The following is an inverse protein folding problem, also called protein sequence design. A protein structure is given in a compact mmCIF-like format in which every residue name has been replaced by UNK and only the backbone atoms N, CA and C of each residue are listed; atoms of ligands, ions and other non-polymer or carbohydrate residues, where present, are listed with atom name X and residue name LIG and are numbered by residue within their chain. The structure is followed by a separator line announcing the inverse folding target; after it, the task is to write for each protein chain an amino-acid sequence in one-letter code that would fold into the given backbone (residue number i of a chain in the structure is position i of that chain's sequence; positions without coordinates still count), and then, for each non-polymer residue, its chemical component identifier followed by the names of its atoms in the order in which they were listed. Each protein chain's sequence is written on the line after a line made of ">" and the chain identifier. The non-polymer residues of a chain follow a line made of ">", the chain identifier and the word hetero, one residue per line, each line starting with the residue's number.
data_IF_199567446761
#
_entry.id   IF_199567446761
#
_cell.length_a   1.000
_cell.length_b   1.000
_cell.length_c   1.000
_cell.angle_alpha   90.00
_cell.angle_beta   90.00
_cell.angle_gamma   90.00
#
_symmetry.space_group_name_H-M   'P 1'
#
loop_
_entity.id
_entity.type
_entity.pdbx_description
1 polymer ?
#
# COMPACT_ATOMS: atom_id res chain seq x y z
N UNK A 1 -13.32 10.03 4.69
CA UNK A 1 -13.49 9.99 3.63
C UNK A 1 -13.05 8.52 2.92
N UNK A 2 -13.58 8.41 1.66
CA UNK A 2 -13.75 6.91 1.31
C UNK A 2 -12.25 6.59 0.40
N UNK A 3 -11.66 5.39 0.83
CA UNK A 3 -10.53 4.97 0.25
C UNK A 3 -10.62 5.06 -1.30
N UNK A 4 -11.88 4.63 -2.06
CA UNK A 4 -11.49 4.57 -3.47
C UNK A 4 -11.97 6.08 -4.07
N UNK A 5 -12.43 6.94 -3.66
CA UNK A 5 -12.11 8.48 -3.98
C UNK A 5 -10.98 8.87 -3.77
N UNK A 6 -9.75 8.37 -2.79
CA UNK A 6 -8.79 8.65 -3.23
C UNK A 6 -7.88 8.49 -4.07
N UNK A 7 -7.79 6.88 -4.38
CA UNK A 7 -7.48 6.03 -5.53
C UNK A 7 -7.92 6.23 -6.69
N UNK A 8 -8.76 6.67 -6.72
CA UNK A 8 -9.63 6.94 -7.81
C UNK A 8 -9.53 8.71 -8.48
N UNK A 9 -9.11 9.39 -7.87
CA UNK A 9 -8.36 11.11 -7.85
C UNK A 9 -6.93 10.93 -8.27
N UNK A 10 -6.41 11.79 -9.09
CA UNK A 10 -5.22 12.04 -9.62
C UNK A 10 -4.26 11.58 -8.66
N UNK A 11 -3.20 10.61 -9.62
CA UNK A 11 -1.81 10.27 -8.64
C UNK A 11 -1.57 10.83 -7.41
N UNK A 12 -1.31 11.85 -7.77
CA UNK A 12 -0.84 13.29 -7.08
C UNK A 12 -1.23 13.50 -5.45
N UNK A 13 -2.41 12.90 -5.24
CA UNK A 13 -3.05 12.87 -3.80
C UNK A 13 -3.09 11.44 -3.07
N UNK A 14 -3.14 10.29 -3.58
CA UNK A 14 -3.09 8.61 -3.31
C UNK A 14 -1.78 8.99 -2.16
N UNK A 15 -2.22 8.36 -0.98
CA UNK A 15 -1.32 8.32 0.19
C UNK A 15 -0.67 6.87 -0.50
N UNK A 16 0.77 6.73 -0.56
CA UNK A 16 1.46 5.11 -0.81
C UNK A 16 0.62 4.19 0.05
N UNK A 17 0.54 4.53 1.33
CA UNK A 17 -0.05 3.55 2.89
C UNK A 17 -2.14 3.31 2.20
N UNK A 18 -2.66 4.42 1.35
CA UNK A 18 -4.05 4.37 1.05
C UNK A 18 -3.48 3.83 -0.31
N UNK A 19 -3.03 3.67 -1.20
CA UNK A 19 -2.56 2.80 -2.32
C UNK A 19 -2.99 1.09 -1.68
N UNK A 20 -1.73 0.89 -0.90
CA UNK A 20 -1.82 -0.59 -0.49
C UNK A 20 -3.00 -1.19 0.11
N UNK A 21 -3.56 -0.43 0.81
CA UNK A 21 -4.81 -0.79 2.13
C UNK A 21 -5.89 -0.73 1.02
N UNK A 22 -6.01 0.30 0.13
CA UNK A 22 -7.05 -0.35 -1.02
C UNK A 22 -6.65 -1.22 -2.25
N UNK A 23 -5.91 -1.92 -2.35
CA UNK A 23 -5.50 -2.82 -3.23
C UNK A 23 -5.73 -3.91 -2.28
N UNK A 24 -5.37 -3.90 -1.35
CA UNK A 24 -6.08 -5.40 -0.23
C UNK A 24 -6.81 -5.77 -0.17
N UNK A 25 -8.14 -4.75 -0.24
CA UNK A 25 -9.53 -4.41 0.03
C UNK A 25 -10.36 -4.89 -1.53
N UNK A 26 -9.52 -4.94 -2.69
CA UNK A 26 -9.39 -5.02 -3.91
C UNK A 26 -9.27 -6.45 -4.01
N UNK A 27 -8.29 -6.94 -4.15
CA UNK A 27 -7.60 -8.04 -3.97
C UNK A 27 -8.49 -9.73 -3.35
N UNK A 28 -8.73 -9.19 -2.31
CA UNK A 28 -9.29 -10.42 -1.07
C UNK A 28 -11.00 -10.68 -1.76
N UNK A 29 -10.94 -10.71 -2.82
CA UNK A 29 -12.60 -11.39 -3.20
C UNK A 29 -13.61 -10.84 -2.70
N UNK A 30 -13.37 -10.42 -1.47
CA UNK A 30 -14.37 -10.27 -0.31
C UNK A 30 -15.38 -8.67 -0.44
N UNK A 31 -16.43 -9.14 -1.68
CA UNK A 31 -17.60 -7.83 -1.10
C UNK A 31 -17.69 -7.18 -0.16
N UNK A 32 -16.98 -6.36 0.63
CA UNK A 32 -17.38 -5.64 1.35
C UNK A 32 -15.84 -5.07 2.30
N UNK A 33 -14.96 -5.75 1.92
CA UNK A 33 -12.96 -5.63 2.13
C UNK A 33 -13.10 -4.14 2.49
N UNK A 34 -13.06 -2.95 1.61
CA UNK A 34 -13.12 -1.86 1.17
C UNK A 34 -13.48 -1.20 3.01
N UNK A 35 -14.87 -1.31 2.61
CA UNK A 35 -15.26 -0.77 3.67
C UNK A 35 -14.95 -1.43 5.16
N UNK A 36 -14.83 -2.45 5.36
CA UNK A 36 -14.23 -3.20 6.46
C UNK A 36 -13.08 -1.81 6.86
N UNK A 37 -12.07 -1.82 5.94
CA UNK A 37 -10.90 -1.10 6.20
C UNK A 37 -11.03 0.28 6.52
N UNK A 38 -12.09 0.79 5.58
CA UNK A 38 -12.61 2.65 6.15
C UNK A 38 -13.03 2.47 7.52
N UNK A 39 -13.22 1.46 8.13
CA UNK A 39 -14.01 1.69 9.43
C UNK A 39 -12.39 2.04 10.47
N UNK A 40 -11.49 1.93 10.01
CA UNK A 40 -10.12 1.73 10.81
C UNK A 40 -9.77 3.45 10.53
N UNK A 41 -10.06 4.02 9.93
CA UNK A 41 -9.84 5.41 9.79
C UNK A 41 -10.60 6.86 10.65
N UNK A 42 -9.73 6.59 11.33
CA UNK A 42 -10.36 7.93 12.53
C UNK A 42 -9.64 9.39 11.84
N UNK A 43 -10.09 10.52 12.78
CA UNK A 43 -9.71 11.78 12.10
C UNK A 43 -8.24 12.20 11.87
N UNK A 44 -7.93 11.33 12.51
CA UNK A 44 -6.36 11.65 13.32
C UNK A 44 -5.54 10.46 12.60
N UNK A 45 -5.87 9.67 13.10
CA UNK A 45 -5.04 8.00 12.63
C UNK A 45 -5.58 7.01 11.70
N UNK A 46 -4.85 6.10 11.96
CA UNK A 46 -5.46 4.68 11.24
C UNK A 46 -4.99 3.26 11.96
N UNK A 47 -5.85 3.15 12.48
CA UNK A 47 -5.88 1.75 13.52
C UNK A 47 -5.39 0.73 12.47
N UNK A 48 -3.98 0.77 12.41
CA UNK A 48 -3.40 -0.82 11.70
C UNK A 48 -3.11 -2.11 12.44
N UNK A 49 -3.45 -1.93 13.67
CA UNK A 49 -3.43 -3.08 14.83
C UNK A 49 -4.75 -3.80 14.85
N UNK A 50 -6.13 -3.13 14.77
CA UNK A 50 -6.87 -3.69 14.47
C UNK A 50 -7.50 -4.35 12.93
N UNK A 51 -6.75 -3.33 11.80
CA UNK A 51 -6.98 -3.77 10.77
C UNK A 51 -5.68 -5.01 10.53
N UNK A 52 -4.44 -5.57 11.38
CA UNK A 52 -4.06 -6.70 11.08
C UNK A 52 -5.13 -7.75 11.58
N UNK A 53 -5.50 -7.57 12.37
CA UNK A 53 -6.69 -8.40 13.43
C UNK A 53 -7.35 -9.14 12.29
N UNK A 54 -7.94 -7.82 11.63
CA UNK A 54 -9.45 -8.48 10.61
C UNK A 54 -9.09 -9.01 9.39
N UNK A 55 -7.84 -8.02 8.97
CA UNK A 55 -7.78 -8.32 7.47
C UNK A 55 -6.31 -9.20 7.41
N UNK A 56 -5.64 -9.70 8.44
CA UNK A 56 -3.82 -9.94 8.72
C UNK A 56 -4.32 -11.48 8.65
N UNK A 57 -5.56 -12.41 8.33
CA UNK A 57 -5.36 -13.75 7.99
C UNK A 57 -4.38 -13.97 7.07
N UNK A 58 -4.45 -13.70 6.14
CA UNK A 58 -3.31 -14.11 4.83
C UNK A 58 -2.30 -13.59 5.27
N UNK A 59 -1.05 -14.35 4.85
CA UNK A 59 0.19 -14.01 4.76
C UNK A 59 0.55 -12.63 3.99
N UNK A 60 0.50 -12.78 2.81
CA UNK A 60 0.56 -11.48 1.45
C UNK A 60 -0.56 -10.18 2.09
N UNK A 61 -1.90 -9.94 2.91
CA UNK A 61 -2.13 -8.90 3.02
C UNK A 61 -1.69 -8.38 4.50
N UNK A 62 -1.45 -9.49 5.08
CA UNK A 62 -0.71 -8.85 6.72
C UNK A 62 0.43 -8.50 6.38
N UNK A 63 1.38 -8.85 5.32
CA UNK A 63 2.65 -8.01 5.08
C UNK A 63 2.52 -6.48 4.21
N UNK A 64 1.47 -6.43 3.71
CA UNK A 64 1.02 -5.21 2.65
C UNK A 64 0.68 -4.49 4.06
N UNK A 65 -0.28 -4.87 4.76
CA UNK A 65 -0.87 -3.76 5.78
C UNK A 65 0.36 -3.24 7.14
N UNK A 66 1.58 -4.20 6.77
CA UNK A 66 2.83 -3.64 7.59
C UNK A 66 3.17 -2.54 7.07
N UNK A 67 3.69 -3.15 5.75
CA UNK A 67 4.10 -2.16 4.80
C UNK A 67 3.49 -0.88 4.89
N UNK A 68 2.44 -0.40 4.69
CA UNK A 68 1.58 0.22 4.63
C UNK A 68 1.17 1.33 5.71
N UNK A 69 1.52 0.65 7.19
CA UNK A 69 1.57 1.64 8.29
C UNK A 69 3.01 1.94 8.64
N UNK A 70 4.03 1.47 8.25
CA UNK A 70 5.37 1.93 7.94
C UNK A 70 5.51 2.89 6.86
N UNK A 71 5.05 3.10 6.23
CA UNK A 71 5.05 4.13 4.83
C UNK A 71 4.21 5.57 5.30
N UNK A 72 2.87 4.86 6.45
CA UNK A 72 2.24 6.04 7.38
C UNK A 72 2.87 7.00 8.08
N UNK A 73 3.45 5.79 8.93
CA UNK A 73 3.99 6.91 9.85
C UNK A 73 5.49 5.87 10.35
N UNK A 74 6.62 6.00 10.33
CA UNK A 74 7.65 5.29 10.08
C UNK A 74 7.92 4.53 11.73
N UNK A 75 7.48 4.74 12.29
CA UNK A 75 7.47 4.40 14.26
C UNK A 75 6.83 3.12 13.50
N UNK A 76 6.32 2.76 13.31
CA UNK A 76 5.65 1.31 12.85
C UNK A 76 6.62 0.36 11.67
N UNK A 77 7.24 -0.36 12.82
CA UNK A 77 8.31 -1.59 11.85
C UNK A 77 8.02 -2.21 11.07
N UNK A 78 8.55 -2.28 9.77
CA UNK A 78 8.30 -3.02 9.10
C UNK A 78 9.71 -3.74 8.39
N UNK A 79 10.16 -5.05 8.29
CA UNK A 79 11.16 -5.60 7.59
C UNK A 79 11.08 -5.75 6.63
N UNK A 80 11.82 -5.34 5.87
CA UNK A 80 11.15 -5.89 3.93
C UNK A 80 11.87 -6.79 3.82
N UNK A 81 12.70 -7.26 4.10
CA UNK A 81 12.43 -9.06 3.81
C UNK A 81 11.32 -9.96 4.06
N UNK A 82 10.66 -9.43 5.47
CA UNK A 82 9.85 -10.65 5.23
C UNK A 82 8.03 -9.62 5.09
N UNK A 83 8.69 -8.43 4.90
CA UNK A 83 7.31 -8.12 3.80
C UNK A 83 7.15 -8.51 2.62
N UNK A 84 8.83 -8.49 1.86
CA UNK A 84 8.62 -9.23 0.55
C UNK A 84 8.55 -10.80 -0.41
N UNK A 85 8.94 -11.30 0.86
CA UNK A 85 9.22 -12.67 0.95
C UNK A 85 7.92 -13.29 1.46
N UNK A 86 6.57 -12.60 1.39
CA UNK A 86 5.47 -12.95 1.87
C UNK A 86 3.97 -13.10 0.44
N UNK A 87 5.19 -11.97 -0.55
CA UNK A 87 4.27 -11.71 -1.68
C UNK A 87 4.31 -12.87 -2.96
N UNK A 88 3.14 -12.55 -3.83
CA UNK A 88 3.41 -13.23 -4.81
C UNK A 88 3.92 -12.05 -5.61
N UNK A 89 3.75 -12.15 -7.11
CA UNK A 89 3.92 -10.82 -8.21
C UNK A 89 2.89 -10.15 -8.03
N UNK A 90 1.80 -10.17 -7.80
CA UNK A 90 0.54 -9.25 -7.97
C UNK A 90 0.62 -8.12 -6.82
N UNK A 91 0.89 -9.12 -5.54
CA UNK A 91 1.39 -7.86 -4.10
C UNK A 91 2.51 -7.38 -4.52
N UNK A 92 4.16 -7.64 -4.65
CA UNK A 92 4.93 -7.24 -5.43
C UNK A 92 4.67 -5.99 -5.73
N UNK A 93 3.72 -6.17 -7.04
CA UNK A 93 3.84 -5.02 -7.75
C UNK A 93 3.01 -4.02 -7.20
N UNK A 94 2.09 -3.86 -6.24
CA UNK A 94 1.47 -2.76 -5.09
C UNK A 94 2.78 -2.48 -4.32
N UNK A 95 3.46 -3.40 -3.69
CA UNK A 95 4.17 -2.61 -2.59
C UNK A 95 5.29 -1.72 -3.44
N UNK A 96 5.86 -2.53 -4.43
CA UNK A 96 6.84 -1.51 -5.51
C UNK A 96 6.06 -0.57 -6.23
N UNK A 97 4.84 -0.14 -6.23
CA UNK A 97 4.13 0.94 -7.06
C UNK A 97 3.76 2.03 -5.92
N UNK A 98 3.75 1.55 -4.86
CA UNK A 98 3.26 2.28 -3.33
C UNK A 98 4.43 3.01 -2.94
N UNK A 99 5.83 2.15 -3.24
CA UNK A 99 7.15 3.11 -2.63
C UNK A 99 7.79 3.76 -3.74
N UNK A 100 7.49 4.05 -5.45
CA UNK A 100 6.98 4.73 -6.31
C UNK A 100 6.59 6.05 -6.11
N UNK A 101 5.34 5.94 -5.62
CA UNK A 101 4.69 6.97 -4.79
C UNK A 101 5.33 7.86 -3.93
N UNK A 102 5.86 7.03 -3.03
CA UNK A 102 6.75 7.69 -1.78
C UNK A 102 8.11 7.86 -2.42
N UNK A 103 8.89 7.71 -3.40
CA UNK A 103 9.74 8.30 -3.32
C UNK A 103 9.98 8.18 -5.20
N UNK A 104 9.47 9.50 -5.38
CA UNK A 104 9.17 9.49 -7.02
C UNK A 104 10.29 9.86 -8.02
N UNK A 105 11.38 10.35 -6.81
CA UNK A 105 12.54 10.35 -7.69
C UNK A 105 13.32 9.67 -8.46
N UNK A 106 13.18 8.38 -7.71
CA UNK A 106 13.43 6.95 -8.19
C UNK A 106 13.27 7.09 -10.10
N UNK A 107 12.69 7.09 -10.22
CA UNK A 107 11.86 6.81 -11.75
C UNK A 107 12.61 8.20 -12.24
N UNK A 108 12.54 9.12 -12.24
CA UNK A 108 13.08 10.31 -12.74
C UNK A 108 14.35 10.57 -13.15
N UNK A 109 15.29 10.08 -11.98
CA UNK A 109 16.65 9.92 -12.52
C UNK A 109 16.80 8.76 -13.47
N UNK A 110 16.42 7.88 -13.08
CA UNK A 110 16.38 6.33 -14.08
C UNK A 110 16.33 6.39 -15.11
N UNK A 111 15.32 6.89 -15.78
CA UNK A 111 14.64 7.36 -17.24
C UNK A 111 15.73 8.44 -17.48
N UNK A 112 16.20 9.55 -16.92
CA UNK A 112 17.29 10.60 -17.43
C UNK A 112 18.63 9.82 -17.52
N UNK A 113 19.15 8.88 -16.49
CA UNK A 113 20.48 7.92 -16.60
C UNK A 113 20.76 7.16 -17.65
N UNK A 114 19.16 6.45 -18.23
CA UNK A 114 19.03 5.23 -19.36
C UNK A 114 18.35 5.67 -20.30
N UNK A 115 17.92 6.85 -21.02
CA UNK A 115 16.85 6.68 -21.48
C UNK A 115 16.92 5.89 -22.75
N UNK A 116 17.89 5.03 -22.98
CA UNK A 116 17.71 3.55 -24.13
C UNK A 116 17.08 2.80 -23.61
N UNK A 117 16.31 2.50 -22.05
CA UNK A 117 15.43 1.37 -22.05
C UNK A 117 14.23 2.07 -21.91
N UNK A 118 13.58 3.64 -22.77
CA UNK A 118 12.47 4.05 -22.36
C UNK A 118 11.80 3.58 -23.97
N UNK A 119 10.98 2.49 -23.72
CA UNK A 119 10.15 1.95 -25.45
C UNK A 119 9.41 3.01 -25.48
#
# INVERSE_FOLDING_TARGET
>A
MRLLEIVGSDKKECSPSSYILASVGIMEENEGAIATIERYFFPDRVDFEALLKDLGSDASSRALIKLAANLYDSANYANTNDVFTALDDIYQAVAYQALLLKFPSFSKTWDSRYPEFKE
#
